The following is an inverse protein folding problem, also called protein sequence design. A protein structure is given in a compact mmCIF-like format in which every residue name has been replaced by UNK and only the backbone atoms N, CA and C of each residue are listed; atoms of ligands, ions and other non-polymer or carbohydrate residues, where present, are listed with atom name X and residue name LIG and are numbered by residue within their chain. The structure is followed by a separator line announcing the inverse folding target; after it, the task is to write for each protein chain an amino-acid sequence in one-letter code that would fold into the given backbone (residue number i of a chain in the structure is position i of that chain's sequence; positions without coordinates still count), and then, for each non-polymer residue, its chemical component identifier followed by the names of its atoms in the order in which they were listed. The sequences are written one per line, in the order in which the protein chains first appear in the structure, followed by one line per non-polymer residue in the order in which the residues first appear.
data_IF_029985838076
#
_entry.id   IF_029985838076
#
_cell.length_a   1.000
_cell.length_b   1.000
_cell.length_c   1.000
_cell.angle_alpha   90.00
_cell.angle_beta   90.00
_cell.angle_gamma   90.00
#
_symmetry.space_group_name_H-M   'P 1'
#
loop_
_entity.id
_entity.type
_entity.pdbx_description
1 polymer ?
#
# COMPACT_ATOMS: atom_id res chain seq x y z
N UNK A 1 -6.75 -3.95 -18.73
CA UNK A 1 -6.85 -3.08 -17.39
C UNK A 1 -6.94 -3.94 -16.02
N UNK A 2 -6.06 -3.52 -15.15
CA UNK A 2 -6.03 -4.20 -13.77
C UNK A 2 -6.63 -3.94 -12.86
N UNK A 3 -7.23 -3.73 -11.72
CA UNK A 3 -7.91 -3.49 -10.70
C UNK A 3 -7.35 -3.44 -9.39
N UNK A 4 -6.38 -2.79 -8.80
CA UNK A 4 -5.35 -2.99 -7.88
C UNK A 4 -6.15 -3.24 -6.45
N UNK A 5 -7.24 -2.97 -6.23
CA UNK A 5 -8.14 -2.82 -4.83
C UNK A 5 -8.27 -1.84 -3.92
N UNK A 6 -6.92 -1.17 -4.14
CA UNK A 6 -6.48 -0.11 -2.92
C UNK A 6 -7.91 0.39 -2.79
N UNK A 7 -8.36 0.32 -1.26
CA UNK A 7 -9.10 1.36 -0.49
C UNK A 7 -8.96 2.53 -0.45
N UNK A 8 -10.50 3.50 -0.53
CA UNK A 8 -10.18 4.94 -0.47
C UNK A 8 -8.95 5.55 0.92
N UNK A 9 -9.26 6.99 0.87
CA UNK A 9 -8.81 7.23 2.22
C UNK A 9 -9.41 7.36 3.35
N UNK A 10 -11.02 7.21 3.35
CA UNK A 10 -12.37 7.03 4.70
C UNK A 10 -11.85 5.34 5.43
N UNK A 11 -11.42 4.41 4.42
CA UNK A 11 -11.11 3.09 4.80
C UNK A 11 -9.22 3.04 5.53
N UNK A 12 -8.64 3.70 4.94
CA UNK A 12 -7.28 4.08 5.27
C UNK A 12 -7.13 4.49 7.22
N UNK A 13 -7.94 5.91 6.79
CA UNK A 13 -8.06 6.35 8.12
C UNK A 13 -8.80 5.38 9.16
N UNK A 14 -9.72 4.44 9.03
CA UNK A 14 -10.39 3.80 9.79
C UNK A 14 -9.73 2.37 10.68
N UNK A 15 -8.86 2.20 9.44
CA UNK A 15 -8.44 0.99 9.72
C UNK A 15 -7.00 1.80 10.58
N UNK A 16 -6.12 2.66 10.39
CA UNK A 16 -5.30 3.45 11.20
C UNK A 16 -5.90 3.74 12.70
N UNK A 17 -7.00 4.38 12.62
CA UNK A 17 -7.90 4.20 14.09
C UNK A 17 -7.90 3.26 15.09
N UNK A 18 -8.59 2.02 14.41
CA UNK A 18 -8.23 1.15 15.06
C UNK A 18 -7.15 0.22 15.48
N UNK A 19 -6.25 0.07 14.79
CA UNK A 19 -4.40 -0.12 14.78
C UNK A 19 -4.18 0.46 15.91
N UNK A 20 -4.31 2.07 16.17
CA UNK A 20 -3.94 2.73 17.05
C UNK A 20 -5.15 2.87 18.77
N UNK A 21 -5.73 1.85 18.42
CA UNK A 21 -6.73 1.72 19.75
C UNK A 21 -6.13 0.27 19.89
N UNK A 22 -5.81 -0.46 19.30
CA UNK A 22 -5.18 -2.24 19.23
C UNK A 22 -4.10 -1.68 19.95
N UNK A 23 -2.86 -0.77 19.51
CA UNK A 23 -1.70 -0.70 20.43
C UNK A 23 -2.09 -0.08 21.32
N UNK A 24 -2.84 0.55 22.00
CA UNK A 24 -3.25 1.10 23.10
C UNK A 24 -3.62 0.17 24.69
N UNK A 25 -4.15 -0.74 24.23
CA UNK A 25 -4.66 -1.96 24.79
C UNK A 25 -4.32 -2.36 25.64
N UNK A 26 -4.34 -2.37 27.05
CA UNK A 26 -3.30 -3.28 28.51
C UNK A 26 -3.42 -4.52 27.98
N UNK A 27 -2.56 -5.26 27.95
CA UNK A 27 -2.13 -6.74 28.25
C UNK A 27 -3.48 -7.69 27.09
N UNK A 28 -3.08 -7.39 25.81
CA UNK A 28 -3.87 -7.63 24.73
C UNK A 28 -3.50 -9.41 24.54
N UNK A 29 -3.78 -10.37 25.30
CA UNK A 29 -4.08 -11.75 25.01
C UNK A 29 -4.22 -12.54 23.66
N UNK A 30 -4.64 -11.25 22.78
CA UNK A 30 -5.68 -11.71 21.59
C UNK A 30 -5.22 -10.63 20.38
N UNK A 31 -3.54 -9.89 20.57
CA UNK A 31 -3.02 -8.68 20.00
C UNK A 31 -3.46 -9.42 18.74
N UNK A 32 -2.74 -10.30 17.68
CA UNK A 32 -2.87 -10.94 16.73
C UNK A 32 -4.17 -10.73 16.01
N UNK A 33 -5.08 -11.10 16.21
CA UNK A 33 -6.51 -11.30 16.22
C UNK A 33 -7.01 -9.53 16.19
N UNK A 34 -6.77 -8.89 16.94
CA UNK A 34 -6.70 -7.60 16.89
C UNK A 34 -6.19 -6.88 16.04
N UNK A 35 -5.16 -6.96 15.72
CA UNK A 35 -4.23 -6.60 14.39
C UNK A 35 -4.89 -6.84 13.17
N UNK A 36 -5.51 -8.07 13.06
CA UNK A 36 -5.96 -8.71 11.95
C UNK A 36 -7.38 -7.90 11.17
N UNK A 37 -7.78 -8.12 12.84
CA UNK A 37 -9.28 -7.13 12.52
C UNK A 37 -9.11 -5.58 12.37
N UNK A 38 -7.84 -5.06 12.24
CA UNK A 38 -7.99 -3.45 11.94
C UNK A 38 -7.84 -3.29 10.30
N UNK A 39 -7.57 -4.59 9.62
CA UNK A 39 -7.38 -4.47 8.01
C UNK A 39 -6.25 -3.68 7.64
N UNK A 40 -5.52 -3.30 8.89
CA UNK A 40 -4.15 -2.25 8.36
C UNK A 40 -3.12 -3.26 7.28
N UNK A 41 -2.50 -4.37 8.02
CA UNK A 41 -1.93 -4.89 7.15
C UNK A 41 -2.45 -5.62 5.91
N UNK A 42 -3.34 -6.04 5.66
CA UNK A 42 -4.21 -6.26 4.66
C UNK A 42 -3.64 -5.48 3.32
N UNK A 43 -4.45 -4.21 3.87
CA UNK A 43 -4.16 -3.15 2.97
C UNK A 43 -2.47 -2.60 2.77
N UNK A 44 -1.38 -2.69 3.94
CA UNK A 44 -0.21 -2.57 2.91
C UNK A 44 0.34 -3.20 1.86
N UNK A 45 -0.17 -4.73 2.57
CA UNK A 45 0.17 -5.93 1.63
C UNK A 45 -0.47 -5.61 0.24
N UNK A 46 -1.81 -5.31 0.22
CA UNK A 46 -2.15 -5.01 -1.34
C UNK A 46 -1.45 -3.90 -1.79
N UNK A 47 -0.80 -2.80 -1.54
CA UNK A 47 -0.19 -1.72 -1.73
C UNK A 47 1.22 -2.37 -2.36
N UNK A 48 1.76 -2.84 -1.52
CA UNK A 48 3.05 -3.23 -1.97
C UNK A 48 3.44 -4.36 -2.88
N UNK A 49 2.29 -5.62 -3.15
CA UNK A 49 2.20 -6.31 -4.03
C UNK A 49 1.84 -5.77 -5.49
N UNK A 50 0.90 -4.75 -4.98
CA UNK A 50 0.31 -3.53 -6.64
C UNK A 50 1.52 -3.11 -6.81
N UNK A 51 2.75 -2.66 -6.12
CA UNK A 51 3.77 -2.14 -6.84
C UNK A 51 4.17 -2.85 -7.14
N UNK A 52 4.79 -3.90 -6.85
CA UNK A 52 5.64 -5.22 -7.32
C UNK A 52 5.18 -5.94 -8.90
N UNK A 53 3.72 -6.00 -8.48
CA UNK A 53 3.19 -6.35 -9.93
C UNK A 53 3.57 -5.23 -11.20
N UNK A 54 3.63 -3.77 -10.29
CA UNK A 54 3.41 -2.77 -11.76
C UNK A 54 5.15 -2.60 -12.08
N UNK A 55 5.95 -2.66 -11.01
CA UNK A 55 7.41 -2.98 -11.40
C UNK A 55 7.28 -4.24 -12.14
N UNK A 56 7.41 -4.69 -11.93
CA UNK A 56 7.40 -6.64 -13.02
C UNK A 56 6.65 -6.12 -14.34
N UNK A 57 5.73 -5.57 -14.75
CA UNK A 57 5.14 -4.91 -16.07
C UNK A 57 5.89 -4.06 -16.77
N UNK A 58 6.64 -3.57 -15.88
CA UNK A 58 8.04 -2.40 -16.38
C UNK A 58 9.11 -3.19 -17.18
N UNK A 59 9.75 -3.82 -15.48
CA UNK A 59 11.08 -4.41 -16.21
C UNK A 59 10.84 -6.07 -16.75
N UNK A 60 9.95 -6.81 -16.28
CA UNK A 60 10.31 -7.97 -16.89
C UNK A 60 9.24 -7.93 -18.33
N UNK A 61 7.90 -7.64 -18.31
CA UNK A 61 7.43 -7.27 -19.24
C UNK A 61 7.62 -6.50 -20.71
N UNK A 62 8.63 -5.37 -20.22
CA UNK A 62 8.78 -4.00 -21.30
C UNK A 62 7.70 -2.92 -21.74
N UNK A 63 6.56 -2.99 -20.92
CA UNK A 63 5.20 -2.74 -21.26
C UNK A 63 5.25 -1.34 -20.35
N UNK A 64 5.00 -0.31 -21.01
CA UNK A 64 4.45 0.96 -20.39
C UNK A 64 3.19 0.85 -19.66
N UNK A 65 2.71 1.47 -18.84
CA UNK A 65 1.46 1.28 -17.68
C UNK A 65 1.37 3.11 -17.92
N UNK A 66 -0.08 3.20 -17.36
CA UNK A 66 -0.64 4.07 -17.17
C UNK A 66 -1.70 3.80 -15.76
N UNK A 67 -1.10 4.40 -14.87
CA UNK A 67 -1.44 4.48 -13.42
C UNK A 67 -2.28 5.44 -12.56
N UNK A 68 -3.94 5.06 -12.83
CA UNK A 68 -4.71 6.30 -12.13
C UNK A 68 -5.73 5.71 -11.15
N UNK A 69 -5.90 6.26 -10.21
CA UNK A 69 -6.85 6.17 -8.97
C UNK A 69 -8.32 7.18 -9.67
N UNK A 70 -9.04 7.37 -8.78
CA UNK A 70 -10.41 8.59 -8.40
C UNK A 70 -9.90 9.95 -9.16
N UNK A 71 -9.33 10.70 -8.43
CA UNK A 71 -8.77 11.66 -8.51
C UNK A 71 -6.96 12.02 -8.88
N UNK A 72 -6.48 10.73 -8.88
CA UNK A 72 -5.60 10.49 -9.28
C UNK A 72 -4.17 11.08 -8.24
N UNK A 73 -4.65 11.59 -6.93
CA UNK A 73 -3.39 12.60 -6.18
C UNK A 73 -3.04 11.63 -5.13
N UNK A 74 -3.78 10.12 -4.62
CA UNK A 74 -4.09 9.43 -3.40
C UNK A 74 -3.13 8.06 -3.40
N UNK A 75 -3.96 7.36 -4.20
CA UNK A 75 -3.50 5.83 -4.33
C UNK A 75 -2.91 5.86 -5.21
N UNK A 76 -2.44 6.53 -6.34
CA UNK A 76 -1.24 6.98 -7.79
C UNK A 76 -0.02 7.05 -7.09
N UNK A 77 -0.05 8.48 -6.48
CA UNK A 77 1.36 8.92 -5.78
C UNK A 77 1.91 7.53 -4.94
N UNK A 78 0.79 7.03 -4.79
CA UNK A 78 1.29 6.04 -3.41
C UNK A 78 2.26 4.72 -4.44
N UNK A 79 1.14 3.99 -4.97
CA UNK A 79 2.37 3.10 -6.44
C UNK A 79 3.08 3.47 -6.90
N UNK A 80 3.03 4.78 -7.33
CA UNK A 80 3.99 5.23 -8.44
C UNK A 80 5.44 5.07 -7.88
N UNK A 81 5.44 5.75 -7.01
CA UNK A 81 6.34 5.93 -6.13
C UNK A 81 7.53 5.02 -5.64
N UNK A 82 6.32 3.64 -5.06
CA UNK A 82 6.80 2.75 -4.47
C UNK A 82 7.39 1.81 -5.86
N UNK A 83 6.97 1.69 -6.62
CA UNK A 83 7.06 1.32 -8.00
C UNK A 83 8.67 2.11 -8.53
N UNK A 84 8.81 3.59 -8.42
CA UNK A 84 10.23 3.91 -8.50
C UNK A 84 10.99 3.63 -7.51
N UNK A 85 10.58 3.43 -6.52
CA UNK A 85 11.66 2.92 -5.31
C UNK A 85 12.42 1.88 -5.38
N UNK A 86 11.61 0.43 -6.71
CA UNK A 86 11.75 -0.53 -7.07
C UNK A 86 12.94 -0.59 -8.34
N UNK A 87 12.39 0.15 -9.06
CA UNK A 87 12.89 0.15 -10.53
C UNK A 87 14.55 0.92 -10.27
N UNK A 88 14.22 2.13 -9.74
CA UNK A 88 15.39 2.75 -9.75
C UNK A 88 16.19 2.94 -8.33
N UNK A 89 17.32 3.00 -8.46
CA UNK A 89 18.34 3.11 -7.36
C UNK A 89 18.13 4.79 -6.94
N UNK A 90 18.48 5.62 -7.74
CA UNK A 90 18.04 6.64 -7.73
C UNK A 90 17.45 7.54 -6.33
N UNK A 91 16.32 6.65 -6.30
CA UNK A 91 15.36 6.98 -5.58
C UNK A 91 15.61 6.25 -3.65
N UNK A 92 16.84 5.31 -4.00
CA UNK A 92 16.97 4.56 -2.91
C UNK A 92 17.99 5.51 -1.69
N UNK A 93 18.61 6.59 -2.37
CA UNK A 93 19.27 7.66 -1.85
C UNK A 93 18.33 9.04 -1.01
N UNK A 94 19.89 9.44 0.33
CA UNK A 94 19.24 10.42 0.76
C UNK A 94 20.08 11.85 0.01
N UNK A 95 19.48 12.88 -0.09
CA UNK A 95 20.02 13.85 -0.87
C UNK A 95 20.95 14.77 0.46
#
# INVERSE_FOLDING_TARGET
MSWMRLVNIHDVRACFQALQQCSQAPSNTSWWKAVDGTSWLQNMHLLLVSAVNLAATIELESRSVLVHCSDGWDRTPQLVSLAEILLDPYYRTVK
#
